data_IF_555890441872
#
_entry.id   IF_555890441872
#
_cell.length_a   1.000
_cell.length_b   1.000
_cell.length_c   1.000
_cell.angle_alpha   90.00
_cell.angle_beta   90.00
_cell.angle_gamma   90.00
#
_symmetry.space_group_name_H-M   'P 1'
#
loop_
_entity.id
_entity.type
_entity.pdbx_description
1 polymer ?
#
# COMPACT_ATOMS: atom_id res chain seq x y z
N UNK A 1 -5.56 -22.53 -2.75
CA UNK A 1 -4.45 -21.78 -2.53
C UNK A 1 -5.46 -19.87 -2.37
N UNK A 2 -5.05 -18.97 -1.35
CA UNK A 2 -4.96 -17.75 -1.28
C UNK A 2 -5.35 -16.78 -2.97
N UNK A 3 -4.24 -17.53 -3.86
CA UNK A 3 -4.42 -16.85 -5.22
C UNK A 3 -6.14 -17.16 -5.73
N UNK A 4 -6.43 -18.79 -5.36
CA UNK A 4 -7.49 -18.93 -5.86
C UNK A 4 -8.73 -18.13 -5.69
N UNK A 5 -8.70 -17.45 -4.19
CA UNK A 5 -9.63 -16.85 -3.97
C UNK A 5 -9.62 -15.01 -4.67
N UNK A 6 -8.17 -14.59 -5.00
CA UNK A 6 -8.12 -13.58 -6.22
C UNK A 6 -8.71 -13.69 -7.38
N UNK A 7 -8.50 -15.01 -7.78
CA UNK A 7 -8.99 -15.19 -9.49
C UNK A 7 -10.38 -15.50 -9.00
N UNK A 8 -11.50 -15.78 -8.47
CA UNK A 8 -12.57 -16.05 -7.98
C UNK A 8 -13.06 -14.91 -7.69
N UNK A 9 -12.62 -13.95 -6.89
CA UNK A 9 -13.44 -12.37 -6.65
C UNK A 9 -13.06 -11.81 -8.09
N UNK A 10 -11.58 -11.87 -8.69
CA UNK A 10 -11.65 -11.23 -9.80
C UNK A 10 -12.73 -11.59 -10.98
N UNK A 11 -13.30 -12.73 -11.02
CA UNK A 11 -14.02 -13.24 -12.00
C UNK A 11 -15.51 -13.22 -11.88
N UNK A 12 -15.88 -12.75 -10.43
CA UNK A 12 -17.29 -12.19 -10.05
C UNK A 12 -17.57 -10.74 -10.27
N UNK A 13 -16.19 -10.15 -9.85
CA UNK A 13 -16.17 -8.42 -10.15
C UNK A 13 -16.29 -8.65 -12.14
N UNK A 14 -15.78 -8.97 -12.75
CA UNK A 14 -15.77 -8.80 -13.89
C UNK A 14 -16.86 -9.09 -14.57
N UNK A 15 -17.56 -10.70 -14.19
CA UNK A 15 -19.23 -10.64 -14.13
C UNK A 15 -19.82 -9.31 -14.47
N UNK A 16 -20.04 -8.58 -12.89
CA UNK A 16 -20.96 -7.10 -12.84
C UNK A 16 -20.14 -6.70 -13.32
N UNK A 17 -18.65 -6.16 -13.67
CA UNK A 17 -18.72 -5.14 -14.44
C UNK A 17 -19.07 -4.63 -15.66
N UNK A 18 -18.81 -6.17 -16.39
CA UNK A 18 -19.50 -6.58 -17.88
C UNK A 18 -21.05 -6.15 -17.97
N UNK A 19 -22.02 -6.61 -16.54
CA UNK A 19 -23.36 -5.86 -16.48
C UNK A 19 -23.58 -5.10 -16.70
N UNK A 20 -22.87 -4.67 -15.68
CA UNK A 20 -23.16 -2.59 -15.57
C UNK A 20 -22.71 -1.81 -16.85
N UNK A 21 -21.14 -1.97 -17.30
CA UNK A 21 -20.47 -1.12 -18.33
C UNK A 21 -20.54 -1.79 -19.27
N UNK A 22 -20.75 -2.85 -19.92
CA UNK A 22 -21.12 -3.43 -20.89
C UNK A 22 -19.52 -4.12 -21.70
N UNK A 23 -19.25 -3.61 -22.60
CA UNK A 23 -18.08 -3.88 -23.06
C UNK A 23 -16.46 -2.89 -22.98
N UNK A 24 -16.70 -1.76 -22.11
CA UNK A 24 -15.50 -0.81 -21.82
C UNK A 24 -14.63 -1.87 -20.22
N UNK A 25 -15.93 -2.52 -20.02
CA UNK A 25 -15.22 -3.41 -18.87
C UNK A 25 -14.94 -4.87 -19.41
N UNK A 26 -14.33 -5.08 -20.58
CA UNK A 26 -13.84 -6.11 -21.36
C UNK A 26 -14.80 -7.36 -21.52
N UNK A 27 -16.10 -6.90 -21.78
CA UNK A 27 -17.57 -7.16 -22.47
C UNK A 27 -17.03 -7.32 -23.96
N UNK A 28 -18.08 -8.42 -24.46
CA UNK A 28 -17.86 -8.38 -26.34
C UNK A 28 -18.15 -6.91 -26.57
N UNK A 29 -17.33 -6.69 -27.63
CA UNK A 29 -17.01 -5.14 -28.17
C UNK A 29 -18.82 -5.43 -29.39
N UNK A 30 -19.37 -4.20 -29.51
CA UNK A 30 -20.59 -4.11 -30.81
C UNK A 30 -19.40 -3.74 -32.46
N UNK A 31 -18.16 -3.67 -32.35
CA UNK A 31 -17.54 -3.20 -33.47
C UNK A 31 -16.46 -4.00 -33.23
N UNK A 32 -16.18 -4.48 -34.65
CA UNK A 32 -14.57 -4.90 -34.99
C UNK A 32 -13.39 -3.93 -34.27
N UNK A 33 -12.45 -4.83 -33.29
CA UNK A 33 -11.41 -3.98 -32.40
C UNK A 33 -9.91 -4.10 -33.31
N UNK A 34 -9.51 -3.04 -34.16
CA UNK A 34 -8.55 -2.70 -34.84
C UNK A 34 -7.14 -3.55 -33.80
N UNK A 35 -7.15 -2.89 -32.56
CA UNK A 35 -6.01 -2.90 -31.93
C UNK A 35 -6.18 -3.40 -30.17
N UNK A 36 -6.79 -4.94 -30.25
CA UNK A 36 -7.00 -5.66 -29.50
C UNK A 36 -6.40 -5.10 -28.40
N UNK A 37 -5.12 -5.24 -27.99
CA UNK A 37 -4.02 -5.35 -27.16
C UNK A 37 -4.26 -3.66 -26.54
N UNK A 38 -4.73 -2.96 -26.84
CA UNK A 38 -5.19 -1.26 -26.56
C UNK A 38 -6.15 -1.67 -25.71
N UNK A 39 -7.12 -2.51 -25.55
CA UNK A 39 -8.73 -2.59 -25.69
C UNK A 39 -8.90 -2.23 -23.76
N UNK A 40 -7.66 -2.80 -23.18
CA UNK A 40 -7.45 -2.45 -21.45
C UNK A 40 -7.94 -1.35 -20.99
N UNK A 41 -8.93 -0.78 -20.11
CA UNK A 41 -9.30 0.16 -19.58
C UNK A 41 -9.58 0.01 -18.34
N UNK A 42 -8.57 0.22 -17.34
CA UNK A 42 -8.37 0.44 -15.83
C UNK A 42 -9.39 0.73 -15.05
N UNK A 43 -9.67 1.86 -15.53
CA UNK A 43 -11.35 2.07 -15.03
C UNK A 43 -12.29 1.18 -14.71
N UNK A 44 -12.59 0.43 -15.85
CA UNK A 44 -13.35 0.16 -15.89
C UNK A 44 -13.34 -2.00 -15.51
N UNK A 45 -12.04 -1.96 -15.88
CA UNK A 45 -11.48 -3.75 -15.75
C UNK A 45 -10.42 -3.51 -14.19
N UNK A 46 -10.62 -2.72 -13.58
CA UNK A 46 -9.38 -3.47 -12.65
C UNK A 46 -10.03 -2.12 -11.56
N UNK A 47 -10.09 -0.90 -11.42
CA UNK A 47 -10.99 -0.23 -10.55
C UNK A 47 -12.06 -0.65 -9.40
N UNK A 48 -13.09 -1.78 -10.87
CA UNK A 48 -14.25 -1.98 -9.89
C UNK A 48 -13.94 -3.29 -8.65
N UNK A 49 -12.76 -3.51 -8.56
CA UNK A 49 -12.38 -4.72 -7.69
C UNK A 49 -12.50 -4.07 -6.41
N UNK A 50 -12.16 -2.96 -6.09
CA UNK A 50 -12.13 -1.60 -5.38
C UNK A 50 -13.51 -1.80 -4.25
N UNK A 51 -14.22 -1.51 -5.23
CA UNK A 51 -16.01 -1.71 -5.01
C UNK A 51 -15.98 -2.89 -3.83
N UNK A 52 -16.10 -4.34 -4.78
CA UNK A 52 -15.85 -5.50 -3.83
C UNK A 52 -15.21 -6.21 -3.00
N UNK A 53 -13.79 -5.46 -3.12
CA UNK A 53 -13.02 -6.02 -1.93
C UNK A 53 -13.04 -5.19 -0.45
N UNK A 54 -13.47 -3.75 -0.90
CA UNK A 54 -14.21 -2.95 0.31
C UNK A 54 -14.60 -3.10 0.75
N UNK A 55 -16.09 -3.80 0.45
CA UNK A 55 -17.09 -4.46 0.93
C UNK A 55 -17.20 -5.57 1.82
N UNK A 56 -16.23 -6.02 1.24
CA UNK A 56 -16.36 -7.37 1.57
C UNK A 56 -15.31 -7.40 3.09
N UNK A 57 -14.16 -6.85 3.03
CA UNK A 57 -13.91 -6.19 4.03
C UNK A 57 -14.48 -5.91 5.27
N UNK A 58 -14.97 -4.58 5.16
CA UNK A 58 -16.30 -4.43 5.77
C UNK A 58 -17.06 -5.27 6.56
N UNK A 59 -17.60 -6.20 5.61
CA UNK A 59 -18.22 -7.32 6.20
C UNK A 59 -17.75 -7.65 6.85
N UNK A 60 -16.93 -8.53 6.79
CA UNK A 60 -15.68 -9.52 7.48
C UNK A 60 -15.32 -8.49 8.78
N UNK A 61 -15.19 -7.34 8.75
CA UNK A 61 -14.97 -6.97 9.99
C UNK A 61 -16.45 -6.35 11.27
N UNK A 62 -17.37 -6.39 10.28
CA UNK A 62 -18.53 -6.34 11.17
C UNK A 62 -19.00 -7.59 11.42
N UNK A 63 -18.52 -8.75 10.87
CA UNK A 63 -18.92 -10.32 11.67
C UNK A 63 -17.59 -10.61 12.09
N UNK A 64 -16.90 -9.80 12.86
CA UNK A 64 -15.76 -10.24 13.35
C UNK A 64 -14.55 -11.41 13.36
N UNK A 65 -14.92 -11.36 12.02
CA UNK A 65 -13.40 -12.23 11.55
C UNK A 65 -12.00 -11.42 11.21
N UNK A 66 -12.39 -10.54 11.02
CA UNK A 66 -11.03 -9.90 10.39
C UNK A 66 -10.95 -9.02 12.11
N UNK A 67 -11.62 -8.66 12.78
CA UNK A 67 -11.23 -8.37 14.19
C UNK A 67 -10.64 -9.10 14.91
N UNK A 68 -11.08 -10.15 14.44
CA UNK A 68 -10.40 -11.43 15.55
C UNK A 68 -9.20 -11.94 15.10
N UNK A 69 -8.63 -11.99 13.67
CA UNK A 69 -7.28 -11.57 13.12
C UNK A 69 -6.58 -10.33 13.69
N UNK A 70 -7.36 -9.19 13.78
CA UNK A 70 -6.05 -8.06 14.19
C UNK A 70 -5.36 -7.60 15.62
N UNK A 71 -6.47 -8.62 16.29
CA UNK A 71 -6.69 -8.49 17.55
C UNK A 71 -5.40 -9.52 18.30
N UNK A 72 -5.50 -11.26 17.38
CA UNK A 72 -4.56 -11.96 17.89
C UNK A 72 -3.26 -11.59 17.64
N UNK A 73 -3.24 -10.94 16.37
CA UNK A 73 -1.55 -10.08 15.86
C UNK A 73 -1.37 -9.27 16.45
N UNK A 74 -1.95 -8.57 17.12
CA UNK A 74 -2.18 -7.26 17.89
C UNK A 74 -1.22 -7.86 19.33
N UNK A 75 -2.08 -8.45 19.65
CA UNK A 75 -1.48 -9.91 21.07
C UNK A 75 -0.21 -10.53 20.60
N UNK A 76 0.13 -10.78 19.44
CA UNK A 76 1.50 -11.47 19.15
C UNK A 76 2.76 -10.20 19.67
N UNK A 77 2.45 -9.40 18.77
CA UNK A 77 3.25 -8.02 18.25
C UNK A 77 3.26 -7.72 20.19
N UNK A 78 2.62 -7.17 20.47
CA UNK A 78 2.84 -6.97 22.03
C UNK A 78 3.42 -8.37 22.70
N UNK A 79 3.65 -9.11 22.49
CA UNK A 79 4.25 -9.78 22.79
C UNK A 79 6.06 -10.18 23.02
N UNK A 80 5.69 -10.31 21.65
CA UNK A 80 7.63 -9.97 20.68
C UNK A 80 8.10 -8.86 20.86
N UNK A 81 7.35 -7.50 20.88
CA UNK A 81 7.93 -6.28 20.84
C UNK A 81 7.57 -5.56 22.07
N UNK A 82 7.14 -6.00 22.77
CA UNK A 82 7.03 -5.41 24.72
C UNK A 82 6.43 -4.14 24.12
N UNK A 83 5.09 -3.91 23.02
CA UNK A 83 4.47 -2.98 22.89
C UNK A 83 3.40 -2.78 24.15
N UNK A 84 2.85 -1.05 23.84
CA UNK A 84 1.52 -1.22 24.77
C UNK A 84 0.38 -1.77 23.99
N UNK A 85 -0.68 -2.32 23.97
CA UNK A 85 -2.07 -2.69 24.22
C UNK A 85 -2.62 -1.73 22.99
N UNK A 86 -2.48 -0.68 23.48
CA UNK A 86 -2.66 0.25 21.74
C UNK A 86 -1.54 0.29 20.12
N UNK A 87 -0.48 0.04 20.34
CA UNK A 87 0.55 0.37 19.75
C UNK A 87 0.66 -1.35 19.29
N UNK A 88 0.38 -2.35 19.83
CA UNK A 88 0.15 -3.79 19.49
C UNK A 88 -1.01 -4.18 18.56
N UNK A 89 -2.41 -3.27 18.41
CA UNK A 89 -3.34 -3.69 17.79
C UNK A 89 -3.19 -2.53 17.05
N UNK A 90 -3.23 -1.26 17.13
CA UNK A 90 -2.44 -0.10 15.64
C UNK A 90 -1.97 -0.62 14.99
N UNK A 91 -0.65 -1.21 14.80
CA UNK A 91 0.48 -1.97 13.92
C UNK A 91 -0.22 -3.06 13.36
N UNK A 92 -1.01 -4.17 13.93
CA UNK A 92 -1.90 -5.42 13.72
C UNK A 92 -2.52 -4.55 12.35
N UNK A 93 -3.15 -3.58 12.66
CA UNK A 93 -4.24 -3.46 11.80
C UNK A 93 -3.58 -2.62 10.19
N UNK A 94 -2.48 -1.81 10.38
CA UNK A 94 -1.87 -1.80 9.17
C UNK A 94 -1.82 -2.24 8.06
N UNK A 95 -1.96 -3.90 8.36
CA UNK A 95 -1.98 -4.79 7.66
C UNK A 95 -2.97 -5.10 6.51
N UNK A 96 -4.42 -4.63 7.17
CA UNK A 96 -5.45 -4.95 6.43
C UNK A 96 -5.79 -3.53 6.50
N UNK A 97 -5.57 -2.38 7.18
CA UNK A 97 -6.60 -1.36 6.88
C UNK A 97 -5.39 -0.38 6.44
N UNK A 98 -5.78 0.49 5.41
CA UNK A 98 -4.99 1.81 5.30
C UNK A 98 -3.99 3.13 5.98
N UNK A 99 -3.30 3.94 5.43
CA UNK A 99 -2.52 4.89 6.49
C UNK A 99 -3.52 5.59 7.40
N UNK A 100 -4.76 5.75 7.19
CA UNK A 100 -5.84 6.55 7.94
C UNK A 100 -6.80 5.89 9.10
N UNK A 101 -7.10 4.51 8.15
CA UNK A 101 -8.54 3.68 8.82
C UNK A 101 -7.48 2.86 9.85
N UNK A 102 -5.64 2.83 9.58
CA UNK A 102 -5.49 1.87 10.96
C UNK A 102 -5.32 2.94 12.41
N UNK A 103 -5.30 3.97 11.94
CA UNK A 103 -4.91 4.92 13.30
C UNK A 103 -6.71 4.97 14.12
N UNK A 104 -7.38 5.09 13.46
CA UNK A 104 -8.75 5.33 13.92
C UNK A 104 -9.28 4.07 14.50
N UNK A 105 -8.78 3.07 14.31
CA UNK A 105 -8.85 1.88 15.18
C UNK A 105 -8.36 2.02 16.74
N UNK A 106 -7.39 2.84 16.81
CA UNK A 106 -7.20 3.32 18.30
C UNK A 106 -7.35 4.50 18.75
N UNK A 107 -8.39 5.35 18.13
CA UNK A 107 -8.68 6.76 17.96
C UNK A 107 -8.53 7.29 19.60
N UNK A 108 -9.09 6.39 20.08
CA UNK A 108 -9.58 6.96 21.59
C UNK A 108 -7.95 7.06 22.48
N UNK A 109 -7.01 6.34 21.90
CA UNK A 109 -5.33 6.36 22.61
C UNK A 109 -4.78 7.16 21.79
N UNK A 110 -5.16 7.65 20.93
CA UNK A 110 -3.95 8.32 19.79
C UNK A 110 -3.30 9.42 20.53
N UNK A 111 -4.06 10.42 20.96
CA UNK A 111 -3.47 11.35 21.77
C UNK A 111 -2.75 10.82 23.05
N UNK A 112 -2.99 10.02 23.44
CA UNK A 112 -2.13 9.35 24.66
C UNK A 112 -0.97 8.61 24.33
N UNK A 113 -0.45 8.41 23.10
CA UNK A 113 0.83 7.40 22.50
C UNK A 113 2.21 8.59 22.74
N UNK A 114 3.33 8.23 23.12
CA UNK A 114 4.43 8.03 23.57
C UNK A 114 4.72 8.74 21.97
N UNK A 115 5.16 9.51 21.63
CA UNK A 115 6.28 10.70 20.65
C UNK A 115 6.87 9.15 20.00
N UNK A 116 7.31 7.98 20.20
CA UNK A 116 7.72 6.48 19.68
C UNK A 116 6.87 6.12 19.37
N UNK A 117 5.86 5.87 20.16
CA UNK A 117 4.62 5.06 19.40
C UNK A 117 4.05 5.68 18.42
N UNK A 118 3.57 6.79 18.32
CA UNK A 118 2.67 7.41 17.41
C UNK A 118 4.09 7.75 16.14
N UNK A 119 5.21 7.20 16.08
CA UNK A 119 6.38 7.47 14.61
C UNK A 119 5.97 5.76 14.57
N UNK A 120 6.36 4.70 15.15
CA UNK A 120 6.16 3.89 15.21
C UNK A 120 4.39 3.12 14.48
N UNK A 121 3.70 3.69 15.18
CA UNK A 121 2.51 3.30 14.16
C UNK A 121 2.08 4.14 12.72
N UNK A 122 3.14 4.90 12.57
CA UNK A 122 2.62 6.06 11.37
C UNK A 122 3.85 5.35 10.29
N UNK A 123 4.71 4.92 10.98
CA UNK A 123 5.90 3.91 10.00
C UNK A 123 5.40 2.55 9.75
N UNK A 124 4.42 2.22 10.33
CA UNK A 124 4.04 0.63 10.54
C UNK A 124 2.81 1.22 9.02
N UNK A 125 1.99 2.24 8.99
CA UNK A 125 1.20 2.25 8.21
C UNK A 125 1.82 2.54 6.18
N UNK A 126 3.04 3.45 6.88
CA UNK A 126 3.88 3.70 5.53
C UNK A 126 4.45 2.29 5.11
N UNK A 127 4.94 1.60 5.76
CA UNK A 127 5.56 0.44 5.56
C UNK A 127 5.20 -0.84 4.88
N UNK A 128 3.35 -1.11 5.44
CA UNK A 128 2.35 -1.71 4.33
C UNK A 128 1.75 -1.16 3.86
N UNK A 129 1.13 -2.30 2.38
CA UNK A 129 -0.26 -1.66 2.04
C UNK A 129 -1.74 -2.54 2.47
N UNK A 130 -2.57 -1.57 2.33
CA UNK A 130 -3.89 -1.46 2.45
C UNK A 130 -4.75 -3.29 1.94
N UNK A 131 -5.30 -3.99 2.60
CA UNK A 131 -6.38 -4.85 2.48
C UNK A 131 -7.43 -4.87 1.05
N UNK A 132 -7.44 -3.46 0.77
CA UNK A 132 -8.44 -3.04 0.22
C UNK A 132 -7.92 -2.54 -1.33
N UNK A 133 -6.42 -2.56 -1.49
CA UNK A 133 -5.64 -2.39 -2.69
C UNK A 133 -5.08 -3.27 -2.69
N UNK A 134 -4.77 -4.51 -1.82
CA UNK A 134 -3.23 -5.18 -2.55
C UNK A 134 -4.47 -6.34 -3.66
N UNK A 135 -5.37 -6.42 -3.54
CA UNK A 135 -5.89 -7.35 -4.39
C UNK A 135 -5.75 -6.88 -5.66
N UNK A 136 -5.97 -5.42 -6.17
CA UNK A 136 -6.07 -4.61 -6.84
C UNK A 136 -4.14 -4.59 -7.59
N UNK A 137 -3.61 -4.67 -6.27
CA UNK A 137 -1.76 -4.47 -7.03
C UNK A 137 -1.87 -6.29 -7.88
N UNK A 138 -2.30 -7.03 -7.28
CA UNK A 138 -2.21 -8.46 -7.39
C UNK A 138 -2.56 -8.77 -8.38
N UNK A 139 -3.77 -8.12 -8.66
CA UNK A 139 -4.19 -8.17 -10.26
C UNK A 139 -3.72 -7.61 -11.90
N UNK A 140 -2.51 -6.90 -10.86
CA UNK A 140 -1.92 -5.83 -12.15
C UNK A 140 -0.31 -6.62 -11.99
N UNK A 141 0.02 -6.90 -11.48
CA UNK A 141 0.85 -8.10 -10.84
C UNK A 141 0.90 -9.43 -11.52
N UNK A 142 -0.27 -10.32 -11.58
CA UNK A 142 -0.57 -11.79 -11.63
C UNK A 142 0.07 -12.08 -13.07
N UNK A 143 -0.13 -11.47 -13.80
CA UNK A 143 1.07 -11.74 -15.28
C UNK A 143 2.72 -12.08 -15.29
N UNK A 144 3.18 -10.65 -14.28
CA UNK A 144 4.75 -10.66 -14.02
C UNK A 144 5.00 -12.00 -12.75
N UNK A 145 4.13 -11.45 -11.95
CA UNK A 145 4.48 -12.16 -10.76
C UNK A 145 3.38 -13.64 -10.19
N UNK A 146 3.41 -14.77 -10.55
CA UNK A 146 2.53 -15.87 -9.91
C UNK A 146 2.10 -15.46 -8.88
N UNK A 147 0.76 -15.76 -8.57
CA UNK A 147 0.97 -15.67 -7.08
C UNK A 147 1.10 -14.40 -6.27
N UNK A 148 1.29 -13.17 -7.42
CA UNK A 148 1.32 -12.24 -6.55
C UNK A 148 0.50 -11.47 -4.66
N UNK A 149 -0.55 -12.27 -5.22
CA UNK A 149 -1.11 -11.85 -3.31
C UNK A 149 -0.56 -12.71 -2.62
N UNK A 150 -0.22 -13.53 -2.32
CA UNK A 150 0.47 -14.33 -1.23
C UNK A 150 1.90 -13.51 -1.04
N UNK A 151 2.59 -13.24 -1.98
CA UNK A 151 3.88 -12.49 -2.27
C UNK A 151 3.67 -10.45 -1.09
N UNK A 152 2.29 -9.66 -1.72
CA UNK A 152 2.16 -8.95 -1.47
C UNK A 152 1.63 -9.03 -0.18
N UNK A 153 0.83 -9.69 0.32
CA UNK A 153 0.73 -10.40 2.28
C UNK A 153 1.47 -10.48 2.69
N UNK A 154 2.42 -11.57 2.44
CA UNK A 154 3.55 -12.28 3.05
C UNK A 154 4.52 -10.98 3.60
N UNK A 155 4.55 -9.30 2.04
CA UNK A 155 5.47 -8.45 2.47
C UNK A 155 4.60 -7.09 3.19
N UNK A 156 3.46 -7.20 3.61
CA UNK A 156 3.02 -6.20 4.89
C UNK A 156 3.26 -6.87 5.89
N UNK A 157 3.11 -8.29 6.04
CA UNK A 157 3.10 -8.82 7.37
C UNK A 157 4.76 -8.59 8.20
N UNK A 158 5.50 -9.40 7.19
CA UNK A 158 7.19 -9.13 7.48
C UNK A 158 7.70 -7.60 7.77
N UNK A 159 6.83 -6.32 6.91
CA UNK A 159 7.14 -4.90 7.18
C UNK A 159 6.91 -4.90 8.26
N UNK A 160 5.92 -5.33 8.83
CA UNK A 160 5.57 -4.51 10.47
C UNK A 160 6.66 -4.79 11.41
N UNK A 161 7.33 -5.61 11.79
CA UNK A 161 8.78 -6.07 12.48
C UNK A 161 9.67 -5.54 12.24
N UNK A 162 9.93 -5.19 10.66
CA UNK A 162 10.78 -4.23 10.38
C UNK A 162 10.59 -2.75 10.57
N UNK A 163 9.33 -2.28 10.65
CA UNK A 163 9.47 -0.78 10.51
C UNK A 163 9.02 -1.22 12.51
N UNK A 164 8.72 -1.33 12.92
CA UNK A 164 8.75 -1.33 14.64
C UNK A 164 9.98 -1.30 15.52
N UNK A 165 10.77 -2.09 14.44
CA UNK A 165 12.02 -2.47 14.62
C UNK A 165 13.05 -0.72 14.52
N UNK A 166 12.57 -0.40 13.06
CA UNK A 166 13.64 1.47 12.72
C UNK A 166 12.81 2.32 13.48
N UNK A 167 11.58 2.25 13.93
CA UNK A 167 10.84 3.21 14.95
C UNK A 167 11.66 2.95 16.00
N UNK A 168 11.63 1.85 16.71
CA UNK A 168 12.66 1.54 18.18
C UNK A 168 14.14 2.20 17.93
N UNK A 169 14.45 1.79 17.25
CA UNK A 169 16.24 2.07 17.19
C UNK A 169 15.87 3.82 16.87
N UNK A 170 15.53 4.68 15.81
CA UNK A 170 15.55 5.91 16.00
C UNK A 170 14.86 6.61 16.55
N UNK A 171 13.40 6.14 17.65
CA UNK A 171 12.76 6.98 18.22
C UNK A 171 12.28 6.01 19.63
N UNK A 172 13.16 5.78 20.69
CA UNK A 172 12.85 4.59 21.77
C UNK A 172 11.12 4.27 22.28
N UNK A 173 10.54 3.47 22.32
CA UNK A 173 9.02 3.54 22.36
C UNK A 173 9.37 3.05 23.99
N UNK A 174 8.16 4.35 24.49
CA UNK A 174 7.73 4.35 26.24
C UNK A 174 6.54 2.80 25.91
N UNK A 175 6.92 2.02 26.81
CA UNK A 175 5.76 1.17 27.48
C UNK A 175 4.79 2.24 27.67
N UNK A 176 3.45 2.34 27.34
CA UNK A 176 2.48 3.47 28.05
C UNK A 176 1.24 1.89 28.36
N UNK A 177 0.55 2.16 29.86
CA UNK A 177 -0.32 2.07 30.27
C UNK A 177 -1.79 1.36 29.33
N UNK A 178 -1.79 1.38 28.32
CA UNK A 178 -2.42 1.12 27.97
C UNK A 178 -3.45 -0.08 27.07
N UNK A 179 -3.47 -0.50 28.23
CA UNK A 179 -4.08 -2.10 27.90
C UNK A 179 -5.49 -1.74 27.17
N UNK A 180 -5.37 -1.89 25.65
CA UNK A 180 -6.22 -1.94 25.07
C UNK A 180 -5.94 -3.05 23.67
N UNK A 181 -6.97 -3.88 24.54
CA UNK A 181 -7.33 -5.43 23.63
C UNK A 181 -8.07 -6.02 22.56
N UNK A 182 -8.74 -5.05 22.73
CA UNK A 182 -10.54 -5.14 21.89
C UNK A 182 -10.88 -4.76 20.73
N UNK A 183 -11.06 -4.55 19.67
CA UNK A 183 -11.79 -3.03 18.97
C UNK A 183 -12.74 -3.31 19.19
N UNK A 184 -13.57 -2.02 19.47
CA UNK A 184 -15.16 -1.57 19.75
C UNK A 184 -15.87 -2.26 18.62
N UNK A 185 -16.91 -2.75 18.78
CA UNK A 185 -18.20 -2.85 18.02
C UNK A 185 -18.88 -2.05 17.69
N UNK A 186 -19.81 -2.25 16.55
CA UNK A 186 -20.38 -0.96 16.11
C UNK A 186 -21.58 -1.60 15.85
N UNK A 187 -22.57 -1.32 16.92
CA UNK A 187 -24.09 -1.64 16.29
C UNK A 187 -24.85 -1.10 15.12
N UNK A 188 -24.21 -0.94 13.96
CA UNK A 188 -24.66 -1.05 12.94
C UNK A 188 -24.87 -2.19 12.66
N UNK A 189 -26.45 -2.27 11.54
CA UNK A 189 -26.60 -3.52 10.95
C UNK A 189 -25.51 -4.04 10.03
N UNK A 190 -25.75 -4.59 9.28
CA UNK A 190 -24.86 -5.36 7.76
C UNK A 190 -25.31 -4.39 6.83
N UNK A 191 -26.26 -4.50 6.80
CA UNK A 191 -27.04 -3.65 5.34
C UNK A 191 -26.50 -2.02 5.40
N UNK A 192 -26.56 -1.50 6.43
CA UNK A 192 -25.82 -0.32 7.03
C UNK A 192 -24.61 -0.06 7.22
N UNK A 193 -23.73 -1.09 7.23
CA UNK A 193 -21.97 -1.08 6.94
C UNK A 193 -21.72 -1.50 5.46
N UNK A 194 -22.88 -2.75 4.75
CA UNK A 194 -22.58 -2.46 3.46
C UNK A 194 -22.64 -1.22 2.65
N UNK A 195 -23.69 -0.54 2.60
CA UNK A 195 -24.16 0.86 2.32
C UNK A 195 -22.83 1.78 2.66
N UNK A 196 -22.27 1.90 3.75
CA UNK A 196 -21.44 3.05 4.09
C UNK A 196 -20.18 2.58 3.22
N UNK A 197 -19.68 1.27 3.13
CA UNK A 197 -18.77 0.93 2.69
C UNK A 197 -18.66 0.42 0.67
N UNK A 198 -19.76 1.12 -0.09
CA UNK A 198 -19.92 1.34 -1.23
C UNK A 198 -19.91 2.61 -1.14
N UNK A 199 -19.97 3.48 -0.44
CA UNK A 199 -19.73 5.08 -0.22
C UNK A 199 -18.46 5.74 -0.15
N UNK A 200 -18.00 4.74 0.62
CA UNK A 200 -16.27 4.58 0.81
C UNK A 200 -15.25 4.32 -0.15
N UNK A 201 -15.99 2.82 -1.14
CA UNK A 201 -15.38 2.29 -2.07
C UNK A 201 -15.12 3.41 -3.33
N UNK A 202 -16.91 4.16 -3.51
CA UNK A 202 -16.26 4.81 -4.61
C UNK A 202 -16.02 6.22 -4.39
N UNK A 203 -15.44 7.11 -3.09
CA UNK A 203 -14.60 7.40 -2.95
C UNK A 203 -13.42 7.36 -3.28
N UNK A 204 -12.63 6.24 -2.94
CA UNK A 204 -12.04 5.86 -3.13
C UNK A 204 -11.39 5.10 -4.57
N UNK A 205 -12.10 5.02 -5.37
CA UNK A 205 -11.97 4.87 -6.62
C UNK A 205 -11.87 6.04 -7.67
N UNK A 206 -12.79 7.33 -7.24
CA UNK A 206 -12.68 8.34 -7.63
C UNK A 206 -11.16 8.89 -7.37
N UNK A 207 -11.08 9.06 -5.86
CA UNK A 207 -9.82 9.71 -5.91
C UNK A 207 -8.45 9.27 -6.32
N UNK A 208 -8.50 7.63 -6.53
CA UNK A 208 -7.24 6.56 -7.74
C UNK A 208 -7.43 7.12 -9.00
N UNK A 209 -7.92 7.34 -9.89
CA UNK A 209 -8.04 7.64 -10.72
C UNK A 209 -8.29 9.42 -11.09
N UNK A 210 -8.44 10.00 -10.03
CA UNK A 210 -7.74 11.68 -9.93
C UNK A 210 -6.48 11.92 -10.09
N UNK A 211 -5.96 11.05 -8.80
CA UNK A 211 -4.80 11.49 -8.41
C UNK A 211 -3.37 10.26 -9.56
N UNK A 212 -4.08 9.64 -10.23
CA UNK A 212 -3.37 8.58 -11.30
C UNK A 212 -2.83 10.36 -12.18
N UNK A 213 -4.09 10.37 -12.57
CA UNK A 213 -4.10 11.53 -13.93
C UNK A 213 -2.90 12.75 -13.40
N UNK A 214 -3.15 13.06 -12.30
CA UNK A 214 -2.75 14.22 -11.61
C UNK A 214 -1.25 14.34 -11.30
N UNK A 215 -0.89 12.77 -11.42
CA UNK A 215 0.79 12.14 -11.24
C UNK A 215 1.47 12.02 -12.16
N UNK A 216 0.63 11.42 -13.37
CA UNK A 216 1.22 11.07 -14.55
C UNK A 216 1.48 12.71 -15.15
N UNK A 217 0.47 13.91 -15.05
CA UNK A 217 0.08 15.18 -15.53
C UNK A 217 1.84 15.68 -15.16
N UNK A 218 1.90 15.88 -13.96
CA UNK A 218 3.18 16.39 -13.18
C UNK A 218 4.38 15.66 -13.53
N UNK A 219 4.41 14.42 -13.58
CA UNK A 219 5.47 14.02 -14.04
C UNK A 219 6.05 13.77 -15.54
N UNK A 220 5.27 13.96 -16.91
CA UNK A 220 5.98 14.68 -18.00
C UNK A 220 6.16 16.42 -18.30
N UNK A 221 5.52 17.01 -17.40
CA UNK A 221 5.56 18.33 -16.91
C UNK A 221 7.20 18.31 -16.36
N UNK A 222 7.23 17.82 -15.64
CA UNK A 222 8.59 17.77 -15.27
C UNK A 222 9.72 17.40 -15.61
N UNK A 223 9.45 15.97 -16.77
CA UNK A 223 10.41 15.83 -17.37
C UNK A 223 10.62 16.12 -19.00
N UNK A 224 9.60 17.27 -19.39
CA UNK A 224 9.69 18.14 -20.29
C UNK A 224 10.69 19.15 -19.88
N UNK A 225 10.21 19.84 -18.82
CA UNK A 225 11.10 20.53 -17.76
C UNK A 225 12.78 20.02 -17.86
N UNK A 226 13.05 18.87 -17.63
CA UNK A 226 14.07 18.51 -17.35
C UNK A 226 15.17 18.20 -18.52
N UNK A 227 14.07 18.09 -20.06
CA UNK A 227 14.33 17.68 -21.38
C UNK A 227 15.03 19.06 -21.98
N UNK A 228 14.75 20.21 -21.26
CA UNK A 228 15.19 21.88 -21.52
C UNK A 228 16.44 21.71 -21.48
N UNK A 229 17.32 21.13 -20.21
CA UNK A 229 18.47 21.41 -19.68
C UNK A 229 19.06 20.09 -20.75
N UNK A 230 18.99 19.16 -20.65
CA UNK A 230 19.59 18.01 -21.34
C UNK A 230 18.60 16.86 -22.11
N UNK A 231 18.15 16.37 -23.57
CA UNK A 231 17.32 16.10 -23.88
C UNK A 231 17.23 14.69 -23.52
N UNK A 232 18.03 14.12 -23.26
CA UNK A 232 18.20 12.21 -22.39
C UNK A 232 17.54 12.62 -20.93
N UNK A 233 17.63 14.13 -20.13
CA UNK A 233 17.42 13.75 -18.47
C UNK A 233 15.79 13.88 -18.35
N UNK A 234 15.09 13.02 -17.29
CA UNK A 234 13.97 12.60 -16.81
C UNK A 234 14.17 12.01 -15.82
N UNK A 235 13.04 12.25 -14.57
CA UNK A 235 12.35 11.76 -13.56
C UNK A 235 12.75 10.60 -13.33
N UNK A 236 12.89 9.54 -14.39
CA UNK A 236 13.02 7.91 -14.13
C UNK A 236 14.99 8.09 -14.18
N UNK A 237 15.16 8.44 -15.18
CA UNK A 237 16.71 8.59 -15.07
C UNK A 237 17.70 9.00 -13.79
N UNK A 238 16.85 10.27 -13.24
CA UNK A 238 17.55 10.94 -12.17
C UNK A 238 17.66 9.72 -10.85
N UNK A 239 16.16 9.41 -10.87
CA UNK A 239 15.90 8.20 -9.48
C UNK A 239 16.66 6.72 -9.89
N UNK A 240 16.87 6.21 -11.22
CA UNK A 240 18.10 5.46 -11.89
C UNK A 240 19.48 5.65 -11.35
N UNK A 241 19.91 6.78 -11.17
CA UNK A 241 21.07 6.97 -11.14
C UNK A 241 20.91 7.12 -9.35
N UNK A 242 20.36 7.68 -8.93
CA UNK A 242 20.36 8.18 -7.50
C UNK A 242 20.10 6.94 -6.37
N UNK A 243 19.31 6.25 -6.35
CA UNK A 243 18.68 4.78 -5.77
C UNK A 243 19.18 3.62 -6.45
N UNK A 244 20.01 3.57 -7.74
CA UNK A 244 21.19 2.27 -8.15
C UNK A 244 22.21 1.59 -7.03
N UNK A 245 22.88 2.72 -6.44
CA UNK A 245 23.72 2.22 -5.33
C UNK A 245 23.07 1.21 -3.92
N UNK A 246 21.92 2.03 -3.47
CA UNK A 246 20.51 1.64 -2.77
C UNK A 246 20.15 -0.02 -3.21
N UNK A 247 19.72 -0.02 -4.54
CA UNK A 247 19.21 -1.27 -5.20
C UNK A 247 20.05 -2.52 -5.23
N UNK A 248 21.57 -1.82 -5.72
CA UNK A 248 22.55 -3.08 -5.22
C UNK A 248 22.48 -3.04 -4.58
N UNK A 249 22.79 -2.59 -2.88
CA UNK A 249 23.16 -3.17 -1.81
C UNK A 249 21.44 -4.31 -2.02
N UNK A 250 20.34 -3.78 -2.45
CA UNK A 250 19.61 -4.60 -2.08
C UNK A 250 19.00 -6.35 -2.30
N UNK A 251 20.34 -6.38 -3.35
CA UNK A 251 20.50 -7.37 -4.15
C UNK A 251 20.70 -7.34 -5.76
N UNK A 252 20.57 -6.52 -6.29
CA UNK A 252 20.64 -6.46 -7.95
C UNK A 252 21.30 -6.21 -8.40
N UNK A 253 21.87 -6.80 -9.45
CA UNK A 253 23.16 -6.34 -10.40
C UNK A 253 23.37 -5.29 -11.12
N UNK A 254 24.38 -4.80 -11.11
CA UNK A 254 24.87 -3.22 -11.30
C UNK A 254 23.57 -2.99 -12.67
N UNK A 255 23.70 -3.56 -13.71
CA UNK A 255 22.61 -3.23 -14.66
C UNK A 255 21.16 -3.28 -14.32
N UNK A 256 20.52 -4.10 -14.00
CA UNK A 256 19.58 -3.97 -13.24
C UNK A 256 18.97 -3.22 -11.99
N UNK A 257 20.01 -2.95 -11.04
CA UNK A 257 19.88 -1.81 -10.28
C UNK A 257 19.57 -0.78 -10.77
N UNK A 258 19.80 -0.20 -11.70
CA UNK A 258 19.36 1.26 -12.10
C UNK A 258 18.15 0.82 -12.23
N UNK A 259 17.34 -0.14 -13.32
CA UNK A 259 15.75 -0.06 -13.33
C UNK A 259 15.38 -0.41 -12.38
N UNK A 260 15.54 -0.86 -11.18
CA UNK A 260 14.91 -1.05 -10.18
C UNK A 260 14.82 0.35 -9.38
N UNK A 261 15.94 1.25 -9.14
CA UNK A 261 16.17 2.11 -8.96
C UNK A 261 15.09 3.49 -8.91
N UNK A 262 14.84 3.09 -10.47
CA UNK A 262 13.56 4.31 -11.16
C UNK A 262 12.37 3.61 -10.44
N UNK A 263 12.24 2.45 -10.75
CA UNK A 263 10.44 1.72 -10.42
C UNK A 263 10.62 2.55 -8.77
N UNK A 264 11.54 2.27 -7.86
CA UNK A 264 11.51 2.90 -6.48
C UNK A 264 11.38 4.07 -6.21
N UNK A 265 12.14 4.72 -7.47
CA UNK A 265 12.00 6.51 -7.37
C UNK A 265 10.68 6.60 -8.12
N UNK A 266 9.89 6.07 -8.87
CA UNK A 266 8.82 6.26 -8.73
C UNK A 266 7.52 6.22 -7.98
N UNK A 267 7.87 4.91 -7.18
CA UNK A 267 6.91 4.70 -6.18
C UNK A 267 7.32 5.49 -4.99
N UNK A 268 8.80 6.17 -4.43
CA UNK A 268 8.91 7.53 -3.29
C UNK A 268 7.73 8.64 -3.65
N UNK A 269 8.11 8.78 -4.76
CA UNK A 269 7.47 10.22 -5.63
C UNK A 269 6.11 10.37 -5.72
N UNK A 270 5.54 9.18 -6.70
CA UNK A 270 4.34 9.05 -6.67
C UNK A 270 3.44 8.20 -5.97
N UNK A 271 3.44 7.06 -6.00
CA UNK A 271 2.97 5.77 -4.88
C UNK A 271 3.24 4.64 -5.81
N UNK A 272 3.22 3.29 -4.85
CA UNK A 272 3.53 2.00 -6.08
C UNK A 272 2.87 1.37 -6.62
N UNK A 273 1.56 2.06 -6.69
CA UNK A 273 0.57 1.64 -7.78
C UNK A 273 0.51 1.65 -8.91
N UNK A 274 1.65 2.97 -9.64
CA UNK A 274 2.18 3.21 -10.49
C UNK A 274 3.42 2.83 -10.92
N UNK A 275 4.14 2.27 -10.08
CA UNK A 275 5.38 1.39 -10.06
C UNK A 275 4.99 0.22 -10.19
N UNK A 276 4.19 -0.38 -10.01
CA UNK A 276 3.44 -1.57 -9.98
C UNK A 276 2.98 -2.32 -11.41
N UNK A 277 2.26 -0.80 -12.15
CA UNK A 277 1.79 -0.82 -13.37
C UNK A 277 3.42 -1.03 -14.05
N UNK A 278 4.04 -0.04 -13.80
CA UNK A 278 5.12 -0.01 -14.89
C UNK A 278 6.21 -1.46 -14.48
N UNK A 279 6.03 -2.10 -13.30
CA UNK A 279 7.02 -3.27 -13.36
C UNK A 279 6.26 -4.15 -14.08
N UNK A 280 5.05 -4.40 -13.79
CA UNK A 280 3.98 -5.38 -15.01
C UNK A 280 4.28 -5.26 -16.09
N UNK A 281 5.36 -4.39 -16.88
CA UNK A 281 5.91 -4.22 -18.14
C UNK A 281 7.19 -4.65 -18.47
N UNK A 282 7.86 -4.80 -17.14
CA UNK A 282 9.10 -5.23 -17.04
C UNK A 282 9.79 -6.48 -17.72
N UNK A 283 10.34 -6.91 -18.35
CA UNK A 283 11.06 -8.21 -19.05
C UNK A 283 12.27 -8.58 -18.65
N UNK A 284 12.97 -7.51 -18.23
CA UNK A 284 14.74 -7.90 -18.35
C UNK A 284 15.15 -8.16 -16.96
N UNK A 285 14.06 -8.15 -15.69
CA UNK A 285 14.04 -8.97 -14.42
C UNK A 285 14.05 -10.28 -14.45
N UNK A 286 14.52 -11.31 -14.03
CA UNK A 286 14.55 -12.79 -13.76
C UNK A 286 13.47 -12.90 -12.35
N UNK A 287 12.83 -14.05 -12.01
CA UNK A 287 12.00 -14.59 -11.62
C UNK A 287 12.66 -13.66 -9.65
N UNK A 288 13.51 -14.03 -9.63
CA UNK A 288 14.21 -13.62 -8.82
C UNK A 288 13.94 -12.13 -8.25
N UNK A 289 14.26 -11.64 -9.29
CA UNK A 289 14.32 -9.81 -9.30
C UNK A 289 12.60 -9.56 -9.43
N UNK A 290 12.09 -10.05 -9.84
CA UNK A 290 10.60 -9.47 -10.12
C UNK A 290 9.86 -10.09 -8.16
N UNK A 291 9.89 -10.70 -8.10
CA UNK A 291 9.96 -11.18 -6.31
C UNK A 291 10.77 -9.59 -5.40
N UNK A 292 12.05 -9.72 -5.36
CA UNK A 292 12.92 -8.60 -4.68
C UNK A 292 12.10 -7.71 -4.52
N UNK A 293 12.32 -6.57 -5.77
CA UNK A 293 11.34 -5.18 -6.22
C UNK A 293 10.06 -5.50 -6.00
N UNK A 294 9.10 -6.39 -6.02
CA UNK A 294 7.81 -6.22 -5.59
C UNK A 294 7.51 -6.10 -4.37
N UNK A 295 9.00 -7.51 -3.14
CA UNK A 295 8.58 -6.83 -1.37
C UNK A 295 9.21 -5.08 -1.45
N UNK A 296 10.27 -5.31 -2.17
CA UNK A 296 10.89 -3.68 -1.78
C UNK A 296 9.83 -2.59 -2.13
N UNK A 297 9.18 -2.64 -3.38
CA UNK A 297 7.93 -1.24 -2.91
C UNK A 297 7.15 -1.85 -2.38
N UNK A 298 6.61 -2.66 -1.38
CA UNK A 298 5.19 -2.95 -1.15
C UNK A 298 5.17 -2.24 0.52
N UNK A 299 4.58 -0.78 0.34
CA UNK A 299 4.30 0.00 1.29
C UNK A 299 4.32 1.18 0.61
N UNK A 300 3.24 2.05 1.61
CA UNK A 300 2.27 3.20 1.43
C UNK A 300 3.50 4.77 1.04
N UNK A 301 5.21 3.96 1.72
CA UNK A 301 5.95 5.16 2.18
C UNK A 301 5.87 6.06 0.77
N UNK A 302 4.93 7.12 0.35
CA UNK A 302 5.43 7.90 -0.39
C UNK A 302 4.88 9.19 -0.43
N UNK A 303 5.20 10.66 -1.19
CA UNK A 303 4.82 11.95 -0.68
C UNK A 303 3.33 11.98 -0.44
N UNK A 304 2.36 11.58 -1.26
CA UNK A 304 1.01 11.71 -1.65
C UNK A 304 0.38 10.93 0.04
N UNK A 305 1.27 9.62 0.39
CA UNK A 305 0.46 9.43 2.02
C UNK A 305 1.46 10.02 2.44
N UNK A 306 2.21 10.80 2.44
CA UNK A 306 2.58 11.75 4.14
C UNK A 306 1.71 13.07 3.87
N UNK A 307 0.45 13.64 2.77
CA UNK A 307 -0.30 14.27 3.08
C UNK A 307 -1.48 13.64 3.62
N UNK A 308 -1.97 12.73 3.06
CA UNK A 308 -3.18 11.64 3.26
C UNK A 308 -2.99 11.84 4.97
N UNK A 309 -1.67 11.23 5.80
CA UNK A 309 -1.30 10.91 7.10
C UNK A 309 -1.43 12.28 7.38
N UNK A 310 -0.78 12.95 7.04
CA UNK A 310 -1.16 14.52 7.96
C UNK A 310 -2.39 15.05 8.23
N UNK A 311 -3.07 15.58 7.00
CA UNK A 311 -4.38 15.65 6.95
C UNK A 311 -5.28 15.09 7.89
N UNK A 312 -5.38 13.48 7.75
CA UNK A 312 -6.54 12.89 8.52
C UNK A 312 -5.60 12.51 10.45
N UNK A 313 -4.45 12.48 10.43
CA UNK A 313 -3.89 13.18 11.92
C UNK A 313 -3.93 14.10 12.88
N UNK A 314 -3.88 15.05 11.79
CA UNK A 314 -4.25 16.37 12.37
C UNK A 314 -6.01 16.91 12.74
N UNK A 315 -6.48 16.44 12.15
CA UNK A 315 -8.25 16.40 12.55
C UNK A 315 -8.15 15.37 13.73
N UNK A 316 -7.96 14.57 13.90
CA UNK A 316 -7.71 13.94 14.93
C UNK A 316 -6.76 14.41 16.10
N UNK A 317 -5.87 14.62 16.22
CA UNK A 317 -5.17 14.92 17.11
C UNK A 317 -4.43 16.44 16.83
N UNK A 318 -5.39 17.30 16.75
CA UNK A 318 -5.23 19.04 16.31
C UNK A 318 -3.81 19.41 17.32
N UNK A 319 -3.66 19.32 18.40
CA UNK A 319 -2.98 20.08 19.43
C UNK A 319 -1.55 19.25 19.31
N UNK A 320 -1.13 17.79 18.97
CA UNK A 320 -0.21 17.40 18.11
C UNK A 320 0.26 17.73 17.01
N UNK A 321 -0.28 18.54 16.25
CA UNK A 321 -0.36 18.84 14.54
C UNK A 321 1.52 18.90 14.47
N UNK A 322 1.68 19.72 15.24
CA UNK A 322 4.04 19.65 14.74
C UNK A 322 4.35 18.30 14.86
N UNK A 323 3.84 17.47 15.97
CA UNK A 323 4.44 16.46 15.79
C UNK A 323 3.87 15.27 14.94
N UNK A 324 2.52 15.46 14.24
CA UNK A 324 2.24 14.41 13.69
C UNK A 324 3.48 14.63 12.22
N UNK A 325 3.27 15.80 12.09
CA UNK A 325 4.14 16.34 10.72
C UNK A 325 5.58 15.82 10.70
N UNK A 326 5.89 15.99 11.81
CA UNK A 326 7.67 15.82 12.10
C UNK A 326 7.95 14.22 11.79
N UNK A 327 6.70 13.27 12.67
CA UNK A 327 7.02 12.05 12.99
C UNK A 327 6.70 11.38 11.39
N UNK A 328 5.76 11.99 10.69
CA UNK A 328 5.12 11.84 9.35
C UNK A 328 6.60 12.00 8.18
N UNK A 329 7.05 12.86 8.37
CA UNK A 329 8.22 13.28 7.39
C UNK A 329 9.62 11.98 7.39
N UNK A 330 9.40 11.36 9.24
CA UNK A 330 10.40 10.59 10.15
C UNK A 330 10.19 9.73 8.56
N UNK A 331 8.83 8.94 8.93
CA UNK A 331 8.09 7.94 8.45
C UNK A 331 8.35 7.55 7.45
N UNK A 332 8.26 8.51 6.28
CA UNK A 332 8.78 8.46 4.99
C UNK A 332 9.69 7.79 4.46
N UNK A 333 10.68 8.47 5.26
CA UNK A 333 12.13 7.58 5.06
C UNK A 333 12.27 6.51 5.43
N UNK A 334 12.17 6.43 6.89
CA UNK A 334 12.13 4.99 7.33
C UNK A 334 10.95 3.81 7.07
N UNK A 335 10.06 4.15 6.10
CA UNK A 335 9.08 3.17 5.50
C UNK A 335 9.66 2.64 4.21
N UNK A 336 9.94 3.51 3.71
CA UNK A 336 11.02 3.12 2.35
C UNK A 336 12.00 2.11 2.93
N UNK A 337 12.93 2.74 3.72
CA UNK A 337 13.42 1.76 4.38
C UNK A 337 13.29 0.29 5.16
N UNK A 338 12.27 0.54 5.39
CA UNK A 338 11.22 -1.08 6.18
C UNK A 338 10.83 -1.90 4.73
N UNK A 339 10.51 -1.60 4.08
CA UNK A 339 9.93 -2.30 2.80
C UNK A 339 11.68 -2.93 1.94
N UNK A 340 12.44 -1.76 1.58
CA UNK A 340 13.95 -2.26 1.59
C UNK A 340 14.35 -3.56 2.11
N UNK A 341 14.57 -3.39 3.67
CA UNK A 341 14.86 -4.64 4.55
C UNK A 341 14.60 -5.60 4.22
N UNK A 342 12.44 -5.37 4.09
CA UNK A 342 11.89 -6.90 3.87
C UNK A 342 12.16 -7.44 2.21
N UNK A 343 12.49 -6.52 1.25
CA UNK A 343 13.25 -6.85 -0.24
C UNK A 343 14.54 -7.51 0.33
N UNK A 344 15.52 -7.16 1.02
CA UNK A 344 16.87 -7.86 1.45
C UNK A 344 16.82 -9.15 1.88
N UNK A 345 15.73 -9.40 2.74
CA UNK A 345 15.30 -10.53 3.73
C UNK A 345 15.07 -11.71 2.56
N UNK A 346 14.17 -10.93 1.30
CA UNK A 346 13.58 -11.96 0.53
C UNK A 346 14.73 -12.37 -0.66
N UNK A 347 15.47 -11.35 -0.82
CA UNK A 347 16.49 -11.59 -1.32
C UNK A 347 17.89 -12.43 -1.13
N UNK A 348 17.95 -12.75 0.40
CA UNK A 348 18.90 -13.65 1.03
C UNK A 348 18.23 -14.72 1.39
N UNK A 349 16.66 -15.47 1.14
CA UNK A 349 16.41 -16.63 0.69
C UNK A 349 16.26 -17.10 -0.04
N UNK A 350 15.94 -16.50 -1.78
CA UNK A 350 15.53 -16.74 -2.31
C UNK A 350 17.43 -17.33 -3.38
#
# INVERSE_FOLDING_TARGET
>A
SLNAVVSALQSVTDRASRYMFGYVAGGPAPFEVVAPDNSFIIAFQVLPLILVVTVLSAMLFHFGVLSFIVEWLGKGLRRTFGLSGALGLGAASTIFFGTIEAPLIIKPYLNRLSRGELLALVLCSMATIAGTVIILYASVLEQTLPGSLSHLLTASIISVPAALTLAHVFQPTQPSDLDVMQIPRSDKTWIEVLLDAVDDAVRMIISIAAIIVVLFAFIYLLDDMLALIHADLNLGLIFSQLLRPVMWLVGFDWTNAALAGELMGTKVVLNEFVAYLALADVTEFSDKQIIVIAYSMCGFANIASCGIIIAGLVVIMPERRKEVVDVTFTALLLGNVATLMTGCVVSLIL
#
